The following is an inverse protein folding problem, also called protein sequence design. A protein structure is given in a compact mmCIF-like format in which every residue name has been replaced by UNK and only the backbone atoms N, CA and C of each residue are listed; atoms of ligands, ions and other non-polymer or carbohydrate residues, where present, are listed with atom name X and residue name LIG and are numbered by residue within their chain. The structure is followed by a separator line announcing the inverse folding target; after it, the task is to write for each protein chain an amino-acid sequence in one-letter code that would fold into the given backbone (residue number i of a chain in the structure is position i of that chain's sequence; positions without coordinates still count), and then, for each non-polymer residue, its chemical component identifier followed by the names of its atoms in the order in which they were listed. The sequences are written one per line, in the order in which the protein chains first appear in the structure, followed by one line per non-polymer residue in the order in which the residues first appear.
data_IF_432058500890
#
_entry.id   IF_432058500890
#
_cell.length_a   1.000
_cell.length_b   1.000
_cell.length_c   1.000
_cell.angle_alpha   90.00
_cell.angle_beta   90.00
_cell.angle_gamma   90.00
#
_symmetry.space_group_name_H-M   'P 1'
#
loop_
_entity.id
_entity.type
_entity.pdbx_description
1 polymer ?
#
# COMPACT_ATOMS: atom_id res chain seq x y z
N UNK A 1 15.47 35.04 3.44
CA UNK A 1 14.75 34.36 5.11
C UNK A 1 15.19 32.78 5.12
N UNK A 2 15.83 32.31 5.87
CA UNK A 2 16.28 31.28 6.10
C UNK A 2 15.53 30.22 6.65
N UNK A 3 14.72 28.82 6.86
CA UNK A 3 13.84 28.04 7.40
C UNK A 3 15.30 27.43 8.22
N UNK A 4 15.86 28.12 9.73
CA UNK A 4 16.53 27.74 10.85
C UNK A 4 15.32 25.82 11.45
N UNK A 5 15.71 25.18 10.23
CA UNK A 5 15.59 23.73 11.29
C UNK A 5 16.72 23.26 11.98
N UNK A 6 16.30 23.37 13.44
CA UNK A 6 17.10 23.00 13.87
C UNK A 6 17.53 21.50 14.10
N UNK A 7 18.72 20.69 13.71
CA UNK A 7 18.72 19.54 13.71
C UNK A 7 18.03 18.42 14.49
N UNK A 8 17.17 17.47 14.00
CA UNK A 8 16.38 16.58 14.85
C UNK A 8 17.54 15.84 16.10
N UNK A 9 17.19 15.59 17.00
CA UNK A 9 17.96 15.12 17.68
C UNK A 9 17.75 13.24 17.61
N UNK A 10 19.07 12.37 16.76
CA UNK A 10 18.45 11.37 16.85
C UNK A 10 18.44 10.74 17.91
N UNK A 11 18.63 11.09 19.36
CA UNK A 11 18.09 10.26 20.45
C UNK A 11 16.62 10.33 20.42
N UNK A 12 15.78 11.24 19.85
CA UNK A 12 14.21 11.34 19.96
C UNK A 12 13.22 10.09 19.43
N UNK A 13 14.20 9.74 18.30
CA UNK A 13 13.13 8.59 17.06
C UNK A 13 13.56 7.41 17.26
N UNK A 14 12.43 6.78 17.18
CA UNK A 14 12.45 5.02 17.88
C UNK A 14 11.36 4.62 17.08
N UNK A 15 11.51 3.33 16.49
CA UNK A 15 10.92 2.21 15.86
C UNK A 15 9.94 1.77 16.76
N UNK A 16 8.96 1.78 17.02
CA UNK A 16 7.75 1.14 17.81
C UNK A 16 7.04 0.31 16.88
N UNK A 17 6.96 -0.84 17.49
CA UNK A 17 5.81 -2.03 17.42
C UNK A 17 4.56 -1.82 17.10
N UNK A 18 4.13 -1.91 16.47
CA UNK A 18 2.41 -1.45 16.58
C UNK A 18 1.58 -2.73 16.63
N UNK A 19 0.55 -3.11 17.72
CA UNK A 19 0.29 -3.81 18.39
C UNK A 19 -1.45 -3.50 18.29
N UNK A 20 -2.08 -4.40 18.20
CA UNK A 20 -3.72 -4.30 18.63
C UNK A 20 -4.19 -3.55 20.30
N UNK A 21 -3.02 -3.40 20.68
CA UNK A 21 -3.36 -2.84 22.35
C UNK A 21 -3.00 -0.92 21.63
N UNK A 22 -2.17 -0.88 20.98
CA UNK A 22 -1.41 0.82 21.20
C UNK A 22 -1.42 1.05 19.65
N UNK A 23 -1.75 0.85 18.81
CA UNK A 23 -2.84 1.47 17.55
C UNK A 23 -3.68 2.02 17.30
N UNK A 24 -4.31 2.46 18.29
CA UNK A 24 -5.06 3.35 18.45
C UNK A 24 -4.14 4.43 18.64
N UNK A 25 -3.46 4.39 19.88
CA UNK A 25 -2.39 5.74 19.92
C UNK A 25 -1.61 6.04 19.16
N UNK A 26 -1.33 5.53 18.52
CA UNK A 26 -0.18 5.92 17.11
C UNK A 26 -0.37 6.70 15.79
N UNK A 27 -1.89 5.98 15.92
CA UNK A 27 -2.81 5.62 14.06
C UNK A 27 -2.07 5.03 13.18
N UNK A 28 -2.48 5.11 12.20
CA UNK A 28 -1.69 4.41 10.97
C UNK A 28 -1.69 5.55 9.44
N UNK A 29 -0.69 5.58 8.82
CA UNK A 29 -0.35 6.07 7.70
C UNK A 29 -0.92 7.70 8.25
N UNK A 30 -0.72 8.17 9.44
CA UNK A 30 -0.73 10.17 9.30
C UNK A 30 -2.35 9.96 9.91
N UNK A 31 -3.50 9.27 9.80
CA UNK A 31 -4.66 9.14 10.51
C UNK A 31 -4.26 9.08 12.16
N UNK A 32 -5.58 9.88 12.69
CA UNK A 32 -4.95 9.46 14.69
C UNK A 32 -6.44 9.30 15.07
N UNK A 33 -7.59 10.16 14.53
CA UNK A 33 -8.63 10.91 15.16
C UNK A 33 -9.70 9.45 14.86
N UNK A 34 -10.30 8.33 15.43
CA UNK A 34 -11.38 7.65 15.15
C UNK A 34 -12.43 8.47 14.96
N UNK A 35 -12.83 9.31 15.99
CA UNK A 35 -14.24 9.79 15.63
C UNK A 35 -14.39 10.56 14.37
N UNK A 36 -13.25 11.30 13.34
CA UNK A 36 -13.19 12.26 12.36
C UNK A 36 -13.49 10.73 11.50
N UNK A 37 -12.57 9.87 11.33
CA UNK A 37 -12.16 9.24 10.54
C UNK A 37 -12.67 7.58 10.01
N UNK A 38 -13.35 7.33 9.72
CA UNK A 38 -14.37 6.12 9.59
C UNK A 38 -13.37 4.65 9.03
N UNK A 39 -12.87 4.96 7.72
CA UNK A 39 -11.59 4.44 7.32
C UNK A 39 -10.42 4.40 8.04
N UNK A 40 -10.19 4.82 9.18
CA UNK A 40 -9.37 4.52 10.20
C UNK A 40 -9.50 3.56 11.42
N UNK A 41 -11.04 3.40 11.41
CA UNK A 41 -11.39 2.11 12.28
C UNK A 41 -11.05 0.58 11.55
N UNK A 42 -12.04 0.99 10.34
CA UNK A 42 -11.75 -0.25 9.21
C UNK A 42 -10.70 -0.80 8.90
N UNK A 43 -9.55 0.20 8.86
CA UNK A 43 -7.87 -0.27 9.25
C UNK A 43 -7.38 -0.66 10.12
N UNK A 44 -8.46 -0.56 11.47
CA UNK A 44 -7.68 -1.39 12.51
C UNK A 44 -8.14 -2.21 12.65
N UNK A 45 -9.81 -2.56 12.75
CA UNK A 45 -10.30 -4.02 12.65
C UNK A 45 -9.48 -4.69 11.59
N UNK A 46 -9.01 -4.31 10.32
CA UNK A 46 -8.36 -5.34 9.78
C UNK A 46 -7.24 -5.44 10.33
N UNK A 47 -6.54 -4.85 10.80
CA UNK A 47 -5.01 -4.82 11.12
C UNK A 47 -5.22 -6.00 12.66
N UNK A 48 -5.82 -5.71 13.19
CA UNK A 48 -6.44 -6.80 14.57
C UNK A 48 -6.40 -8.20 13.97
N UNK A 49 -7.54 -8.39 12.74
CA UNK A 49 -7.77 -9.51 12.09
C UNK A 49 -6.00 -10.19 11.55
N UNK A 50 -5.29 -9.57 10.97
CA UNK A 50 -4.41 -9.82 10.24
C UNK A 50 -2.99 -9.81 11.09
N UNK A 51 -3.22 -9.16 12.31
CA UNK A 51 -1.73 -9.42 13.28
C UNK A 51 -1.75 -10.38 13.67
N UNK A 52 -3.03 -11.35 13.78
CA UNK A 52 -2.38 -12.69 13.71
C UNK A 52 -2.54 -13.75 13.04
N UNK A 53 -2.09 -13.38 11.83
CA UNK A 53 -2.02 -14.20 10.63
C UNK A 53 -0.71 -13.24 9.92
N UNK A 54 0.18 -12.76 11.11
CA UNK A 54 1.74 -12.20 11.01
C UNK A 54 1.66 -10.75 10.29
N UNK A 55 0.70 -10.44 10.27
CA UNK A 55 0.75 -8.40 10.01
C UNK A 55 1.61 -7.78 10.81
N UNK A 56 2.65 -7.56 10.21
CA UNK A 56 3.48 -6.26 11.40
C UNK A 56 3.29 -5.24 10.72
N UNK A 57 3.61 -3.92 11.52
CA UNK A 57 3.42 -2.55 11.24
C UNK A 57 4.53 -2.15 12.55
N UNK A 58 5.50 -1.66 11.84
CA UNK A 58 6.66 -0.79 12.52
C UNK A 58 6.80 0.72 12.43
N UNK A 59 6.35 1.49 13.14
CA UNK A 59 6.66 3.09 12.62
C UNK A 59 7.43 3.81 13.32
N UNK A 60 7.74 4.58 12.33
CA UNK A 60 8.80 5.87 12.92
C UNK A 60 8.32 6.48 13.52
N UNK A 61 8.59 7.04 14.99
CA UNK A 61 7.87 8.17 15.90
C UNK A 61 8.93 8.64 16.51
N UNK A 62 8.81 9.95 16.15
CA UNK A 62 9.51 10.93 16.97
C UNK A 62 8.96 11.73 18.67
N UNK A 63 9.51 11.70 19.60
CA UNK A 63 8.78 12.36 20.21
C UNK A 63 8.62 13.90 20.56
N UNK A 64 8.99 14.42 19.67
CA UNK A 64 8.40 15.76 19.82
C UNK A 64 7.49 16.01 18.62
N UNK A 65 7.64 14.91 17.36
CA UNK A 65 6.92 15.23 16.12
C UNK A 65 5.85 14.26 16.18
N UNK A 66 5.78 12.91 16.98
CA UNK A 66 5.03 11.81 16.59
C UNK A 66 4.96 11.12 15.90
N UNK A 67 4.02 10.84 15.02
CA UNK A 67 4.48 9.58 13.78
C UNK A 67 5.12 10.39 12.94
N UNK A 68 5.61 9.44 11.85
CA UNK A 68 6.84 10.00 10.95
C UNK A 68 6.79 9.08 9.63
N UNK A 69 6.41 7.97 10.28
CA UNK A 69 6.64 6.86 8.84
C UNK A 69 6.36 5.44 9.15
N UNK A 70 6.21 4.54 8.48
CA UNK A 70 6.07 3.39 8.74
C UNK A 70 6.58 2.20 7.55
N UNK A 71 6.77 0.77 8.17
CA UNK A 71 6.64 -0.13 6.90
C UNK A 71 5.59 -1.09 7.32
N UNK A 72 5.37 -1.88 6.73
CA UNK A 72 3.90 -3.03 6.79
C UNK A 72 4.20 -4.12 5.74
N UNK A 73 4.62 -5.60 6.67
CA UNK A 73 4.21 -6.38 6.18
C UNK A 73 3.66 -7.84 6.54
N UNK A 74 3.39 -9.24 5.87
CA UNK A 74 2.95 -9.68 6.11
C UNK A 74 3.13 -10.60 5.19
N UNK A 75 3.22 -12.34 5.43
CA UNK A 75 3.59 -13.39 5.46
C UNK A 75 2.41 -13.42 3.52
N UNK A 76 3.37 -13.56 2.35
CA UNK A 76 3.22 -13.52 1.46
C UNK A 76 1.91 -13.84 1.04
N UNK A 77 1.41 -15.37 1.76
CA UNK A 77 0.11 -16.20 1.34
C UNK A 77 -1.06 -15.02 1.45
N UNK A 78 -0.74 -13.91 2.73
CA UNK A 78 -2.04 -13.42 3.00
C UNK A 78 -1.60 -11.96 2.15
N UNK A 79 -0.65 -11.45 1.50
CA UNK A 79 0.00 -10.27 1.09
C UNK A 79 -1.96 -9.51 -0.16
N UNK A 80 -2.14 -8.49 -0.20
CA UNK A 80 -3.11 -7.58 -0.19
C UNK A 80 -2.51 -7.05 -1.65
N UNK A 81 -1.94 -7.92 -2.42
CA UNK A 81 -1.95 -7.70 -3.94
C UNK A 81 -1.94 -8.92 -5.01
N UNK A 82 -1.97 -8.65 -6.14
CA UNK A 82 -2.44 -9.84 -7.02
C UNK A 82 -0.90 -10.44 -7.18
N UNK A 83 -0.12 -11.02 -6.37
CA UNK A 83 0.77 -11.82 -6.56
C UNK A 83 0.61 -13.03 -5.73
N UNK A 84 1.20 -14.47 -6.23
CA UNK A 84 2.27 -15.63 -5.97
C UNK A 84 3.04 -15.15 -5.01
N UNK A 85 3.31 -14.83 -3.33
CA UNK A 85 4.55 -14.78 -2.56
C UNK A 85 4.48 -16.07 -1.67
N UNK A 86 3.72 -17.23 -1.50
CA UNK A 86 3.47 -18.01 -0.32
C UNK A 86 5.03 -18.50 -0.45
N UNK A 87 5.41 -18.40 0.92
CA UNK A 87 6.67 -18.73 1.36
C UNK A 87 8.08 -17.08 1.91
N UNK A 88 7.47 -15.38 1.30
CA UNK A 88 8.17 -14.41 1.65
C UNK A 88 7.34 -14.20 2.38
N UNK A 89 8.01 -12.96 2.99
CA UNK A 89 7.58 -11.89 3.83
C UNK A 89 7.45 -10.90 2.86
N UNK A 90 6.31 -10.31 2.84
CA UNK A 90 5.56 -9.47 1.55
C UNK A 90 5.18 -8.00 2.35
N UNK A 91 6.08 -6.59 1.86
CA UNK A 91 5.94 -5.69 2.24
C UNK A 91 4.75 -4.62 1.04
N UNK A 92 3.60 -4.65 2.31
CA UNK A 92 2.53 -4.33 1.41
C UNK A 92 2.87 -2.14 1.72
N UNK A 93 3.43 -2.01 2.60
CA UNK A 93 3.57 -0.10 2.29
C UNK A 93 4.52 0.06 3.38
N UNK A 94 5.66 1.10 2.69
CA UNK A 94 6.47 1.81 3.26
C UNK A 94 7.11 3.24 2.63
N UNK A 95 7.10 4.00 4.11
CA UNK A 95 7.32 5.32 3.76
C UNK A 95 7.95 6.59 4.80
N UNK A 96 8.48 7.07 4.74
CA UNK A 96 8.96 7.92 5.64
C UNK A 96 8.59 9.64 5.72
N UNK A 97 8.53 10.61 6.21
CA UNK A 97 8.70 11.88 5.96
C UNK A 97 7.25 12.63 6.33
N UNK A 98 6.13 12.56 6.59
CA UNK A 98 5.37 13.61 6.92
C UNK A 98 6.22 15.25 7.10
N UNK A 99 7.37 15.05 7.55
CA UNK A 99 7.82 16.48 7.80
C UNK A 99 9.52 16.03 6.71
N UNK A 100 9.68 16.78 5.89
CA UNK A 100 11.34 17.17 4.94
C UNK A 100 12.07 16.31 6.12
N UNK A 101 12.58 17.32 7.54
CA UNK A 101 13.35 16.69 8.47
C UNK A 101 13.70 15.39 8.59
N UNK A 102 12.29 14.56 8.27
CA UNK A 102 12.99 12.75 8.64
C UNK A 102 13.35 12.40 6.88
N UNK A 103 13.10 13.22 6.34
CA UNK A 103 13.87 12.19 4.93
C UNK A 103 15.24 12.62 4.67
N UNK A 104 15.62 11.05 3.42
CA UNK A 104 16.90 10.99 3.52
C UNK A 104 17.96 10.41 4.84
N UNK A 105 17.28 10.25 6.00
CA UNK A 105 18.24 10.08 6.69
C UNK A 105 18.33 8.76 7.30
N UNK A 106 18.22 7.58 6.11
CA UNK A 106 18.07 6.29 6.68
C UNK A 106 17.11 5.79 6.91
N UNK A 107 16.07 5.75 7.90
CA UNK A 107 14.96 6.00 8.73
C UNK A 107 14.15 4.37 7.56
N UNK A 108 13.89 4.99 6.47
CA UNK A 108 13.35 3.58 5.45
C UNK A 108 14.23 1.82 5.42
N UNK A 109 15.29 2.52 5.25
CA UNK A 109 16.60 1.73 5.35
C UNK A 109 16.45 0.50 6.30
N UNK A 110 16.34 1.54 7.48
CA UNK A 110 16.56 0.22 8.65
C UNK A 110 15.24 -0.16 9.50
N UNK A 111 13.86 0.37 9.06
CA UNK A 111 12.90 -0.08 8.77
C UNK A 111 12.67 -1.59 7.64
N UNK A 112 13.11 -1.73 6.65
CA UNK A 112 13.81 -3.04 5.68
C UNK A 112 14.49 -3.75 6.48
N UNK A 113 15.35 -3.41 7.02
CA UNK A 113 16.25 -4.52 7.81
C UNK A 113 15.56 -4.76 8.49
N UNK A 114 14.57 -4.41 9.88
CA UNK A 114 14.24 -5.12 10.66
C UNK A 114 12.90 -6.18 9.45
N UNK A 115 12.12 -5.71 8.57
CA UNK A 115 11.34 -6.88 8.29
C UNK A 115 12.23 -7.73 7.95
N UNK A 116 13.69 -7.66 6.94
CA UNK A 116 14.37 -9.03 6.62
C UNK A 116 14.97 -9.67 7.74
N UNK A 117 14.95 -9.07 9.03
CA UNK A 117 15.60 -9.66 10.04
C UNK A 117 14.38 -10.56 10.23
N UNK A 118 13.11 -10.33 10.74
CA UNK A 118 11.69 -11.06 11.00
C UNK A 118 11.49 -12.19 10.05
N UNK A 119 11.73 -11.51 8.89
CA UNK A 119 11.06 -12.71 7.81
C UNK A 119 12.56 -13.70 7.56
N UNK A 120 13.64 -13.82 7.88
CA UNK A 120 14.94 -14.49 8.66
C UNK A 120 14.39 -15.31 9.79
N UNK A 121 14.14 -15.04 10.75
CA UNK A 121 13.56 -15.06 12.23
C UNK A 121 12.48 -15.95 11.93
N UNK A 122 11.43 -15.87 11.10
CA UNK A 122 10.15 -17.11 10.77
C UNK A 122 10.36 -17.79 9.88
N UNK A 123 11.89 -18.46 9.14
CA UNK A 123 12.20 -19.38 8.39
C UNK A 123 11.43 -18.88 6.86
N UNK A 124 11.21 -17.66 6.59
CA UNK A 124 11.05 -17.45 5.10
C UNK A 124 11.54 -17.38 4.26
N UNK A 125 11.51 -17.57 3.05
CA UNK A 125 12.55 -17.62 1.74
C UNK A 125 13.19 -16.60 1.80
N UNK A 126 12.78 -15.19 1.86
CA UNK A 126 13.44 -13.81 1.71
C UNK A 126 12.04 -12.98 2.06
N UNK A 127 12.10 -11.44 1.00
CA UNK A 127 11.23 -10.81 1.64
C UNK A 127 10.83 -10.16 0.13
N UNK A 128 9.62 -9.84 -0.27
CA UNK A 128 9.35 -9.60 -1.56
C UNK A 128 8.23 -8.21 -1.38
N UNK A 129 8.03 -7.35 -2.68
CA UNK A 129 7.63 -5.67 -2.40
C UNK A 129 7.43 -5.46 -3.99
N UNK A 130 6.26 -4.98 -4.07
CA UNK A 130 5.72 -4.29 -5.50
C UNK A 130 6.07 -3.23 -5.31
N UNK A 131 6.94 -2.63 -6.24
CA UNK A 131 7.46 -1.09 -6.43
C UNK A 131 6.95 -0.58 -7.17
N UNK A 132 6.61 1.18 -7.60
CA UNK A 132 6.38 1.58 -9.14
C UNK A 132 6.62 3.05 -8.64
N UNK A 133 7.47 4.19 -9.46
CA UNK A 133 7.69 5.62 -9.16
C UNK A 133 6.30 5.97 -9.61
N UNK A 134 5.99 6.38 -8.71
CA UNK A 134 4.64 7.47 -8.43
C UNK A 134 3.35 6.90 -6.79
N UNK A 135 2.48 7.73 -7.12
CA UNK A 135 1.53 8.23 -6.00
C UNK A 135 1.39 6.75 -5.28
N UNK A 136 1.61 7.18 -3.88
CA UNK A 136 1.30 5.72 -2.32
C UNK A 136 1.93 4.89 -2.56
N UNK A 137 3.45 4.54 -3.41
CA UNK A 137 4.14 3.71 -3.39
C UNK A 137 5.40 3.97 -3.41
N UNK A 138 6.13 3.00 -2.86
CA UNK A 138 8.12 3.25 -2.75
C UNK A 138 8.31 3.33 -3.97
N UNK A 139 9.97 3.86 -4.59
CA UNK A 139 10.13 3.67 -5.55
C UNK A 139 11.54 2.12 -5.32
N UNK A 140 11.97 2.33 -6.87
CA UNK A 140 12.87 0.85 -7.01
C UNK A 140 14.11 0.85 -5.83
N UNK A 141 14.61 2.45 -6.56
CA UNK A 141 16.00 2.58 -5.75
C UNK A 141 16.14 2.21 -4.06
N UNK A 142 14.96 2.06 -3.58
CA UNK A 142 14.95 2.02 -1.96
C UNK A 142 15.76 0.66 -1.92
N UNK A 143 14.84 -0.13 -2.21
CA UNK A 143 14.98 -1.62 -2.45
C UNK A 143 15.99 -2.42 -2.85
N UNK A 144 16.80 -1.68 -3.88
CA UNK A 144 17.70 -2.37 -4.90
C UNK A 144 18.96 -1.66 -4.01
N UNK A 145 19.03 -0.94 -3.23
CA UNK A 145 20.31 -0.45 -2.95
C UNK A 145 20.23 -1.53 -1.08
N UNK A 146 19.36 -2.58 -0.76
CA UNK A 146 19.15 -3.36 -0.15
C UNK A 146 19.43 -5.12 -0.62
N UNK A 147 19.93 -4.56 -2.26
CA UNK A 147 20.00 -5.91 -2.68
C UNK A 147 18.50 -6.86 -3.22
N UNK A 148 17.61 -6.13 -3.62
CA UNK A 148 16.54 -6.33 -4.28
C UNK A 148 16.77 -6.78 -5.65
N UNK A 149 16.10 -7.94 -6.14
CA UNK A 149 16.57 -8.11 -7.96
C UNK A 149 14.69 -7.85 -7.80
N UNK A 150 14.79 -7.74 -9.13
CA UNK A 150 13.51 -8.01 -10.31
C UNK A 150 13.24 -9.59 -10.52
N UNK A 151 12.19 -10.06 -9.76
CA UNK A 151 11.47 -11.46 -10.28
C UNK A 151 10.29 -11.35 -11.14
N UNK A 152 9.15 -10.02 -11.64
CA UNK A 152 8.38 -10.42 -12.35
C UNK A 152 8.27 -8.45 -12.67
N UNK A 153 7.53 -7.92 -13.06
CA UNK A 153 6.95 -7.24 -14.15
C UNK A 153 5.21 -6.87 -14.78
N UNK A 154 4.50 -6.19 -14.05
CA UNK A 154 3.21 -6.05 -14.74
C UNK A 154 2.97 -4.41 -15.22
N UNK A 155 2.26 -4.55 -16.13
CA UNK A 155 1.52 -3.63 -16.81
C UNK A 155 0.92 -2.18 -15.65
N UNK A 156 1.18 -1.31 -15.46
CA UNK A 156 1.57 -0.37 -17.00
C UNK A 156 3.47 -0.40 -16.66
N UNK A 157 3.76 -0.41 -14.86
CA UNK A 157 5.25 0.02 -14.87
C UNK A 157 5.47 -0.33 -13.55
N UNK A 158 4.73 -1.87 -12.94
CA UNK A 158 4.80 -2.18 -11.98
C UNK A 158 6.09 -3.26 -11.73
N UNK A 159 6.76 -3.51 -10.90
CA UNK A 159 7.41 -4.33 -10.57
C UNK A 159 7.19 -5.03 -9.48
N UNK A 160 7.86 -6.28 -9.52
CA UNK A 160 7.73 -7.41 -8.21
C UNK A 160 9.31 -7.62 -7.58
N UNK A 161 9.47 -7.21 -6.60
CA UNK A 161 11.48 -7.08 -6.32
C UNK A 161 11.25 -8.38 -5.51
N UNK A 162 12.33 -8.94 -5.21
CA UNK A 162 12.78 -10.07 -4.38
C UNK A 162 13.81 -9.80 -3.47
N UNK A 163 14.04 -9.90 -2.27
CA UNK A 163 15.38 -10.40 -1.42
C UNK A 163 15.07 -11.79 -1.07
N UNK A 164 16.40 -13.17 -1.86
CA UNK A 164 15.97 -14.22 -1.72
C UNK A 164 17.56 -14.56 -0.47
N UNK A 165 16.80 -15.33 0.78
CA UNK A 165 17.86 -15.81 1.71
C UNK A 165 18.30 -17.11 0.68
N UNK A 166 17.34 -17.56 0.41
CA UNK A 166 17.84 -18.96 -0.55
C UNK A 166 17.65 -18.61 -2.26
N UNK A 167 18.61 -19.07 -2.91
CA UNK A 167 18.82 -18.45 -4.37
C UNK A 167 18.18 -19.67 -5.03
N UNK A 168 17.67 -20.71 -4.52
CA UNK A 168 16.97 -21.79 -4.84
C UNK A 168 15.18 -22.10 -5.41
N UNK A 169 15.08 -20.85 -3.99
CA UNK A 169 13.61 -21.02 -3.73
C UNK A 169 13.18 -20.46 -4.89
N UNK A 170 11.72 -20.74 -5.01
CA UNK A 170 11.24 -20.05 -6.48
C UNK A 170 10.72 -18.85 -6.77
N UNK A 171 11.07 -17.98 -7.38
CA UNK A 171 10.76 -16.32 -7.44
C UNK A 171 8.70 -16.18 -7.46
N UNK A 172 8.58 -15.21 -6.42
CA UNK A 172 7.34 -14.59 -6.42
C UNK A 172 6.99 -14.48 -7.96
N UNK A 173 5.85 -14.13 -8.47
CA UNK A 173 5.19 -13.55 -9.50
C UNK A 173 4.35 -13.13 -9.18
N UNK A 174 3.81 -12.28 -10.18
CA UNK A 174 2.12 -11.51 -10.51
C UNK A 174 1.06 -12.56 -10.60
N UNK A 175 -0.19 -12.59 -10.35
CA UNK A 175 -1.11 -12.81 -10.85
C UNK A 175 -1.47 -12.69 -12.15
N UNK A 176 -2.27 -13.38 -12.90
CA UNK A 176 -2.79 -12.89 -14.35
C UNK A 176 -3.88 -12.10 -14.10
N UNK A 177 -3.84 -10.69 -13.77
CA UNK A 177 -4.53 -9.27 -13.52
C UNK A 177 -5.20 -9.54 -14.52
N UNK A 178 -5.45 -9.49 -15.82
CA UNK A 178 -6.03 -9.47 -17.36
C UNK A 178 -6.98 -10.70 -17.49
N UNK A 179 -7.12 -11.90 -17.08
CA UNK A 179 -8.00 -12.33 -16.46
C UNK A 179 -9.20 -11.87 -15.65
N UNK A 180 -8.30 -11.44 -15.11
CA UNK A 180 -9.67 -11.02 -13.60
C UNK A 180 -10.47 -9.71 -14.25
N UNK A 181 -9.62 -8.86 -14.90
CA UNK A 181 -10.10 -7.71 -15.52
C UNK A 181 -11.50 -8.16 -16.23
N UNK A 182 -11.18 -9.10 -17.13
CA UNK A 182 -12.49 -9.27 -18.02
C UNK A 182 -14.16 -9.41 -17.48
N UNK A 183 -14.07 -9.39 -15.56
CA UNK A 183 -15.61 -9.43 -14.92
C UNK A 183 -15.37 -7.85 -15.29
N UNK A 184 -15.18 -7.09 -15.25
CA UNK A 184 -15.56 -5.44 -15.54
C UNK A 184 -15.58 -4.95 -16.59
N UNK A 185 -16.16 -5.77 -17.54
CA UNK A 185 -16.13 -5.16 -19.00
C UNK A 185 -16.77 -4.23 -19.29
N UNK A 186 -18.17 -4.18 -18.83
CA UNK A 186 -19.51 -3.42 -19.16
C UNK A 186 -19.58 -2.73 -17.85
N UNK A 187 -19.66 -0.70 -18.18
CA UNK A 187 -19.60 -0.29 -16.69
C UNK A 187 -18.62 0.63 -16.18
N UNK A 188 -18.66 1.37 -14.95
CA UNK A 188 -17.68 2.14 -14.21
C UNK A 188 -17.84 1.07 -12.99
N UNK A 189 -16.51 0.87 -12.74
CA UNK A 189 -16.34 0.32 -11.22
C UNK A 189 -15.45 1.03 -10.60
N UNK A 190 -15.65 1.27 -9.23
CA UNK A 190 -14.59 1.68 -8.37
C UNK A 190 -14.09 0.66 -7.22
N UNK A 191 -13.18 -0.13 -7.23
CA UNK A 191 -12.35 -1.34 -6.89
C UNK A 191 -11.71 -1.10 -5.54
N UNK A 192 -11.24 -1.28 -4.38
CA UNK A 192 -11.16 -1.16 -3.41
C UNK A 192 -10.66 -2.10 -2.62
N UNK A 193 -9.65 -1.89 -1.53
CA UNK A 193 -9.43 -2.60 0.29
C UNK A 193 -9.94 -2.33 1.26
N UNK A 194 -9.46 -2.61 2.34
CA UNK A 194 -9.76 -1.47 3.06
C UNK A 194 -8.00 -1.43 3.45
N UNK A 195 -6.64 -2.53 3.06
CA UNK A 195 -5.80 -2.11 3.53
C UNK A 195 -4.97 -0.90 3.35
N UNK A 196 -5.07 -0.26 2.98
CA UNK A 196 -5.18 1.47 2.83
C UNK A 196 -5.87 2.54 2.95
N UNK A 197 -5.85 2.89 3.99
CA UNK A 197 -6.91 3.96 4.46
C UNK A 197 -7.53 5.45 3.34
N UNK A 198 -6.31 5.35 2.81
CA UNK A 198 -6.43 6.31 1.33
C UNK A 198 -7.61 5.85 0.22
N UNK A 199 -7.74 5.00 0.29
CA UNK A 199 -8.69 4.06 -0.84
C UNK A 199 -10.15 4.50 -1.23
N UNK A 200 -10.53 4.84 0.68
CA UNK A 200 -11.73 5.68 0.70
C UNK A 200 -11.96 6.44 0.64
N UNK A 201 -11.05 7.71 0.70
CA UNK A 201 -11.25 9.54 0.60
C UNK A 201 -11.77 10.06 -0.06
N UNK A 202 -11.82 9.84 -1.33
CA UNK A 202 -12.17 10.05 -2.73
C UNK A 202 -13.70 9.53 -3.18
N UNK A 203 -13.71 8.44 -3.00
CA UNK A 203 -15.09 7.21 -3.07
C UNK A 203 -16.07 7.64 -3.70
N UNK A 204 -16.48 8.21 -2.82
CA UNK A 204 -18.24 8.91 -2.49
C UNK A 204 -18.70 9.99 -3.54
N UNK A 205 -17.29 10.92 -3.49
CA UNK A 205 -17.16 12.22 -4.48
C UNK A 205 -17.26 11.52 -6.11
N UNK A 206 -16.47 10.33 -6.12
CA UNK A 206 -16.15 9.92 -7.53
C UNK A 206 -17.54 8.84 -7.83
N UNK A 207 -18.24 8.14 -6.67
CA UNK A 207 -19.56 7.94 -6.99
C UNK A 207 -20.25 8.99 -7.25
N UNK A 208 -20.42 9.81 -6.74
CA UNK A 208 -21.27 10.76 -6.90
C UNK A 208 -21.26 11.65 -8.16
N UNK A 209 -20.20 12.27 -8.39
CA UNK A 209 -19.56 12.61 -9.78
C UNK A 209 -19.90 12.13 -10.97
N UNK A 210 -19.69 10.55 -11.55
CA UNK A 210 -20.21 9.76 -12.40
C UNK A 210 -21.59 9.61 -12.22
N UNK A 211 -22.32 9.92 -11.43
CA UNK A 211 -23.98 9.70 -11.66
C UNK A 211 -24.76 11.41 -12.38
N UNK A 212 -23.72 12.21 -11.34
CA UNK A 212 -24.08 13.58 -11.55
C UNK A 212 -24.09 14.40 -12.81
N UNK A 213 -22.35 13.69 -13.14
CA UNK A 213 -21.96 14.87 -14.17
C UNK A 213 -21.76 13.91 -16.09
N UNK A 214 -21.54 12.49 -15.25
CA UNK A 214 -21.40 11.48 -16.55
C UNK A 214 -22.75 10.53 -16.70
N UNK A 215 -23.95 11.08 -16.05
CA UNK A 215 -25.02 9.95 -15.95
C UNK A 215 -24.33 8.24 -15.98
N UNK A 216 -23.30 8.00 -15.50
CA UNK A 216 -23.06 6.87 -15.30
C UNK A 216 -22.98 6.21 -13.83
N UNK A 217 -23.69 5.41 -13.90
CA UNK A 217 -24.11 3.95 -12.56
C UNK A 217 -22.66 3.19 -12.46
N UNK A 218 -22.14 3.85 -11.33
CA UNK A 218 -20.44 3.59 -10.89
C UNK A 218 -21.43 2.56 -10.12
N UNK A 219 -20.23 1.43 -9.96
CA UNK A 219 -20.46 -0.14 -8.84
C UNK A 219 -19.17 0.03 -7.53
N UNK A 220 -19.32 0.65 -6.78
CA UNK A 220 -18.38 0.16 -6.13
C UNK A 220 -18.16 -0.82 -5.19
N UNK A 221 -16.90 -1.53 -5.18
CA UNK A 221 -16.40 -2.93 -4.89
C UNK A 221 -15.23 -2.89 -4.17
N UNK A 222 -15.84 -3.51 -2.57
CA UNK A 222 -15.05 -3.83 -1.59
C UNK A 222 -14.56 -5.74 -1.59
N UNK A 223 -13.20 -5.19 -1.76
CA UNK A 223 -12.23 -6.62 -1.91
C UNK A 223 -12.33 -6.98 -0.42
N UNK A 224 -13.20 -8.25 -0.18
CA UNK A 224 -12.67 -8.61 1.21
C UNK A 224 -11.77 -9.93 1.33
N UNK A 225 -10.64 -9.73 2.04
CA UNK A 225 -9.58 -11.03 2.41
C UNK A 225 -8.57 -10.82 1.52
N UNK A 226 -7.38 -11.46 1.37
CA UNK A 226 -6.46 -11.58 0.72
C UNK A 226 -7.11 -12.40 -0.93
N UNK A 227 -7.52 -13.06 -0.84
CA UNK A 227 -7.81 -14.06 -1.87
C UNK A 227 -8.77 -12.92 -2.60
N UNK A 228 -9.57 -12.18 -2.52
CA UNK A 228 -10.07 -11.48 -3.55
C UNK A 228 -9.32 -10.52 -4.04
N UNK A 229 -8.31 -9.67 -2.98
CA UNK A 229 -7.42 -8.81 -3.37
C UNK A 229 -6.21 -9.26 -4.39
N UNK A 230 -5.91 -10.53 -4.10
CA UNK A 230 -5.00 -10.98 -4.85
C UNK A 230 -5.48 -12.25 -6.24
N UNK A 231 -7.03 -11.29 -6.59
CA UNK A 231 -7.05 -11.59 -7.86
C UNK A 231 -7.69 -10.17 -7.93
N UNK A 232 -7.27 -8.98 -7.58
CA UNK A 232 -7.90 -7.98 -8.27
C UNK A 232 -7.55 -7.52 -9.26
N UNK A 233 -7.73 -6.95 -10.33
CA UNK A 233 -7.59 -6.78 -11.91
C UNK A 233 -6.71 -5.58 -12.13
N UNK A 234 -6.04 -5.34 -11.04
CA UNK A 234 -4.29 -4.54 -11.30
C UNK A 234 -3.63 -4.09 -10.04
N UNK A 235 -2.45 -4.58 -11.04
CA UNK A 235 -1.11 -4.75 -9.80
C UNK A 235 -0.94 -3.78 -8.63
N UNK A 236 -1.49 -2.70 -8.76
CA UNK A 236 -1.90 -1.93 -7.35
C UNK A 236 -2.55 -2.47 -6.21
N UNK A 237 -3.35 -3.70 -6.56
CA UNK A 237 -4.26 -4.62 -5.51
C UNK A 237 -5.16 -3.77 -4.96
N UNK A 238 -5.00 -3.14 -4.21
CA UNK A 238 -5.93 -2.48 -2.88
C UNK A 238 -6.76 -1.29 -3.75
N UNK A 239 -6.61 -0.80 -4.66
CA UNK A 239 -7.36 0.32 -5.34
C UNK A 239 -7.50 0.17 -6.63
N UNK A 240 -8.61 0.57 -7.60
CA UNK A 240 -8.45 0.89 -9.29
C UNK A 240 -9.57 1.23 -9.58
N UNK A 241 -9.57 2.51 -10.44
CA UNK A 241 -10.87 2.29 -11.22
C UNK A 241 -11.25 1.83 -12.91
N UNK A 242 -12.09 1.28 -12.74
CA UNK A 242 -11.67 0.16 -14.44
C UNK A 242 -13.33 0.88 -15.08
N UNK A 243 -12.96 1.14 -16.00
CA UNK A 243 -14.16 1.55 -16.79
C UNK A 243 -14.20 0.87 -18.43
N UNK A 244 -15.23 -0.25 -18.61
CA UNK A 244 -15.87 -0.58 -19.87
C UNK A 244 -14.19 -1.90 -20.48
N UNK A 245 -14.04 -2.17 -19.28
CA UNK A 245 -12.73 -3.64 -19.09
C UNK A 245 -11.63 -2.80 -19.13
N UNK A 246 -11.30 -1.57 -19.06
CA UNK A 246 -10.20 -0.68 -18.84
C UNK A 246 -9.83 0.12 -17.58
N UNK A 247 -8.53 -0.17 -17.22
CA UNK A 247 -8.21 0.45 -15.83
C UNK A 247 -7.66 2.16 -15.93
N UNK A 248 -8.64 3.16 -15.24
CA UNK A 248 -8.32 4.71 -15.84
C UNK A 248 -7.91 4.80 -14.62
N UNK A 249 -7.57 4.36 -13.46
CA UNK A 249 -6.74 4.48 -12.63
C UNK A 249 -6.36 3.20 -11.54
N UNK A 250 -4.84 3.63 -10.72
CA UNK A 250 -4.24 2.30 -10.32
C UNK A 250 -4.43 2.65 -9.05
N UNK A 251 -4.34 3.82 -8.23
CA UNK A 251 -4.02 4.44 -7.77
C UNK A 251 -5.58 5.39 -6.53
N UNK A 252 -5.50 5.84 -5.91
CA UNK A 252 -6.30 6.71 -4.96
C UNK A 252 -6.05 7.74 -5.48
N UNK A 253 -7.30 8.72 -6.30
CA UNK A 253 -6.78 9.99 -7.02
C UNK A 253 -8.19 10.97 -6.48
N UNK A 254 -8.21 12.11 -6.65
CA UNK A 254 -9.01 13.43 -6.16
C UNK A 254 -10.03 12.91 -7.18
N UNK A 255 -11.54 13.51 -6.79
CA UNK A 255 -12.67 13.89 -7.47
C UNK A 255 -12.39 14.58 -8.94
N UNK A 256 -11.76 15.76 -8.67
CA UNK A 256 -11.02 16.47 -10.16
C UNK A 256 -10.69 15.68 -11.10
N UNK A 257 -9.58 14.67 -10.44
CA UNK A 257 -8.94 13.86 -11.61
C UNK A 257 -9.54 12.75 -12.12
N UNK A 258 -10.11 12.45 -11.31
CA UNK A 258 -11.65 11.40 -12.11
C UNK A 258 -12.41 12.34 -12.76
N UNK A 259 -12.89 13.40 -12.40
CA UNK A 259 -14.09 14.13 -13.68
C UNK A 259 -13.29 14.51 -15.11
N UNK A 260 -11.79 14.74 -15.15
CA UNK A 260 -11.05 15.05 -15.84
C UNK A 260 -10.50 13.77 -16.74
N UNK A 261 -10.18 13.17 -16.38
CA UNK A 261 -10.35 11.41 -17.32
C UNK A 261 -11.41 11.08 -17.43
N UNK A 262 -12.29 11.27 -17.11
CA UNK A 262 -13.84 10.98 -17.73
C UNK A 262 -14.04 11.42 -18.87
N UNK A 263 -14.17 13.37 -18.56
CA UNK A 263 -14.51 14.10 -19.97
C UNK A 263 -13.23 14.05 -21.49
N UNK A 264 -12.61 12.86 -20.97
CA UNK A 264 -11.86 12.68 -22.21
C UNK A 264 -11.94 11.60 -22.83
N UNK A 265 -12.54 10.57 -22.36
CA UNK A 265 -13.31 9.37 -22.54
C UNK A 265 -14.56 9.10 -22.83
N UNK A 266 -15.12 10.36 -22.67
CA UNK A 266 -17.12 10.49 -22.97
C UNK A 266 -16.89 11.39 -24.28
N UNK A 267 -15.74 11.94 -24.90
CA UNK A 267 -16.12 12.61 -26.17
C UNK A 267 -16.09 11.92 -27.38
#
# INVERSE_FOLDING_TARGET
MTPNGSPVDTADIGIVDITPENIADYGVCGYKDLKKHRELRRKINWFEEYYRKGLRIKALVSKEHGYQGMVEYIPGRYAHRPVDADGYMFIHCIFVGFRNEFKGKGYASSMIDECIREAKEAGMHGVAVVVRDGPFMAGRTLFVRKGFVAADAADPDFELLVLKFNPDTKDPRFRDMKEHLREYRDGLFVIRSVQCPYTEKNTNAILESARSKFNLRATLIDLEGPDAVQNAPCAFGTFCIVHDGEVISHHPISNTRFENIMKKRIR
#
